data_IF_813702565411
#
_entry.id   IF_813702565411
#
_cell.length_a   1.000
_cell.length_b   1.000
_cell.length_c   1.000
_cell.angle_alpha   90.00
_cell.angle_beta   90.00
_cell.angle_gamma   90.00
#
_symmetry.space_group_name_H-M   'P 1'
#
loop_
_entity.id
_entity.type
_entity.pdbx_description
1 polymer ?
#
# COMPACT_ATOMS: atom_id res chain seq x y z
N UNK A 1 49.36 7.28 6.50
CA UNK A 1 48.36 8.64 6.99
C UNK A 1 47.62 8.31 7.94
N UNK A 2 48.67 9.74 8.53
CA UNK A 2 48.37 9.97 10.17
C UNK A 2 47.22 9.95 11.00
N UNK A 3 47.06 9.88 12.44
CA UNK A 3 46.20 10.16 13.58
C UNK A 3 45.71 11.21 13.10
N UNK A 4 46.08 12.48 12.56
CA UNK A 4 45.73 13.94 12.00
C UNK A 4 44.73 13.97 10.99
N UNK A 5 44.56 12.89 10.02
CA UNK A 5 43.79 12.91 9.33
C UNK A 5 42.25 12.19 10.15
N UNK A 6 42.20 11.51 10.98
CA UNK A 6 41.65 10.82 11.40
C UNK A 6 40.70 11.60 12.61
N UNK A 7 41.49 12.73 13.10
CA UNK A 7 41.18 13.83 14.02
C UNK A 7 40.39 14.67 13.23
N UNK A 8 40.66 15.39 12.20
CA UNK A 8 40.24 15.91 11.23
C UNK A 8 38.55 15.55 10.64
N UNK A 9 38.66 14.28 10.16
CA UNK A 9 37.40 13.59 9.93
C UNK A 9 36.61 13.75 10.82
N UNK A 10 36.98 13.33 12.05
CA UNK A 10 36.30 13.61 13.26
C UNK A 10 35.82 14.66 13.75
N UNK A 11 36.28 15.89 13.90
CA UNK A 11 36.07 17.23 13.67
C UNK A 11 35.14 17.61 12.98
N UNK A 12 35.37 17.72 11.53
CA UNK A 12 34.40 18.14 10.59
C UNK A 12 33.43 17.15 11.05
N UNK A 13 32.78 15.83 11.27
CA UNK A 13 31.65 15.09 11.54
C UNK A 13 30.95 15.56 12.93
N UNK A 14 32.34 16.37 14.05
CA UNK A 14 31.09 16.49 14.95
C UNK A 14 30.56 17.82 14.62
N UNK A 15 31.35 19.24 13.83
CA UNK A 15 30.92 19.88 13.60
C UNK A 15 29.77 20.05 12.65
N UNK A 16 29.47 19.16 11.69
CA UNK A 16 28.75 18.65 10.72
C UNK A 16 26.73 17.99 12.06
N UNK A 17 27.59 17.36 12.78
CA UNK A 17 26.77 17.07 14.07
C UNK A 17 26.19 18.24 14.74
N UNK A 18 26.71 18.48 15.17
CA UNK A 18 26.38 19.61 16.01
C UNK A 18 25.90 20.83 15.13
N UNK A 19 26.16 21.33 13.55
CA UNK A 19 24.89 21.95 12.87
C UNK A 19 23.69 21.26 12.54
N UNK A 20 23.65 19.97 12.47
CA UNK A 20 22.54 19.65 12.35
C UNK A 20 21.87 19.02 13.27
N UNK A 21 21.74 19.12 14.55
CA UNK A 21 21.46 19.46 15.71
C UNK A 21 20.52 20.79 15.96
N UNK A 22 21.09 21.93 15.94
CA UNK A 22 21.06 22.96 16.21
C UNK A 22 19.75 23.55 14.71
N UNK A 23 20.13 22.92 13.53
CA UNK A 23 19.06 23.36 12.48
C UNK A 23 17.98 22.44 13.17
N UNK A 24 18.05 21.21 13.52
CA UNK A 24 16.91 20.18 13.68
C UNK A 24 16.20 21.14 14.83
N UNK A 25 16.64 21.67 16.01
CA UNK A 25 15.98 22.46 17.47
C UNK A 25 15.19 23.77 16.50
N UNK A 26 16.04 24.69 15.32
CA UNK A 26 14.98 25.67 15.19
C UNK A 26 14.10 25.04 13.85
N UNK A 27 14.48 23.96 13.31
CA UNK A 27 13.03 23.49 12.46
C UNK A 27 11.83 23.11 13.37
N UNK A 28 12.33 22.09 14.53
CA UNK A 28 11.20 21.46 15.84
C UNK A 28 10.28 23.09 16.36
N UNK A 29 11.08 24.29 16.53
CA UNK A 29 10.30 25.19 16.93
C UNK A 29 9.40 25.13 15.71
N UNK A 30 9.26 25.66 14.52
CA UNK A 30 8.14 25.83 14.17
C UNK A 30 6.89 24.83 13.76
N UNK A 31 7.32 23.82 14.15
CA UNK A 31 6.30 22.58 13.90
C UNK A 31 5.56 22.69 15.05
N UNK A 32 5.66 22.97 15.99
CA UNK A 32 4.62 23.23 17.95
C UNK A 32 3.14 23.78 17.36
N UNK A 33 2.99 24.01 16.48
CA UNK A 33 1.64 25.01 16.58
C UNK A 33 0.98 24.38 15.20
N UNK A 34 1.06 23.06 14.61
CA UNK A 34 0.46 22.69 13.44
C UNK A 34 -0.09 21.84 13.90
N UNK A 35 0.04 20.95 14.89
CA UNK A 35 -0.18 19.72 15.33
C UNK A 35 -1.80 18.91 15.36
N UNK A 36 -2.68 20.43 14.90
CA UNK A 36 -4.43 19.71 15.89
C UNK A 36 -5.27 19.25 14.17
N UNK A 37 -4.62 18.93 12.74
CA UNK A 37 -5.53 19.08 11.94
C UNK A 37 -5.33 17.27 11.01
N UNK A 38 -5.05 16.54 11.51
CA UNK A 38 -5.58 14.94 11.27
C UNK A 38 -6.33 14.51 11.50
N UNK A 39 -7.31 14.80 10.72
CA UNK A 39 -8.77 14.10 10.80
C UNK A 39 -9.26 12.87 11.20
N UNK A 40 -10.06 12.33 11.69
CA UNK A 40 -10.29 10.89 11.53
C UNK A 40 -10.19 9.91 10.94
N UNK A 41 -9.28 8.55 10.38
CA UNK A 41 -8.82 8.64 9.77
C UNK A 41 -9.64 7.37 8.56
N UNK A 42 -11.08 7.43 9.41
CA UNK A 42 -12.31 6.73 8.78
C UNK A 42 -13.73 7.49 9.23
N UNK A 43 -14.54 7.61 7.99
CA UNK A 43 -15.90 7.95 8.28
C UNK A 43 -16.97 7.12 7.34
N UNK A 44 -17.73 6.28 8.24
CA UNK A 44 -18.51 5.45 7.69
C UNK A 44 -19.88 6.06 6.86
N UNK A 45 -19.54 6.77 6.48
CA UNK A 45 -20.63 8.06 5.90
C UNK A 45 -20.34 8.02 4.71
N UNK A 46 -18.96 8.36 4.45
CA UNK A 46 -18.66 8.32 3.09
C UNK A 46 -18.20 7.61 2.73
N UNK A 47 -18.08 6.04 3.03
CA UNK A 47 -17.69 4.79 2.92
C UNK A 47 -19.41 4.38 2.13
N UNK A 48 -20.49 5.00 2.55
CA UNK A 48 -21.88 4.22 2.25
C UNK A 48 -21.81 4.62 1.04
N UNK A 49 -21.69 6.37 1.31
CA UNK A 49 -22.12 7.13 -0.27
C UNK A 49 -20.99 6.78 -1.09
N UNK A 50 -19.83 6.09 -1.20
CA UNK A 50 -19.01 5.37 -2.36
C UNK A 50 -19.71 4.43 -2.85
N UNK A 51 -20.01 3.36 -1.70
CA UNK A 51 -20.61 2.11 -2.19
C UNK A 51 -22.43 2.41 -2.70
N UNK A 52 -22.94 3.57 -3.01
CA UNK A 52 -23.79 4.15 -3.47
C UNK A 52 -24.16 4.13 -4.71
N UNK A 53 -22.64 4.71 -5.40
CA UNK A 53 -22.36 4.99 -6.67
C UNK A 53 -21.83 3.78 -7.07
N UNK A 54 -21.99 2.48 -6.36
CA UNK A 54 -21.90 1.10 -7.03
C UNK A 54 -22.64 -0.02 -6.97
N UNK A 55 -23.59 0.42 -6.51
CA UNK A 55 -25.02 -0.17 -6.55
C UNK A 55 -25.56 -0.90 -8.17
N UNK A 56 -25.12 0.36 -8.96
CA UNK A 56 -25.53 0.14 -10.15
C UNK A 56 -24.82 -1.04 -11.05
N UNK A 57 -23.52 -1.03 -10.75
CA UNK A 57 -22.58 -1.82 -11.05
C UNK A 57 -22.23 -3.58 -9.66
N UNK A 58 -23.21 -4.02 -8.76
CA UNK A 58 -23.11 -4.80 -8.31
C UNK A 58 -23.01 -5.97 -9.03
N UNK A 59 -24.08 -6.42 -10.08
CA UNK A 59 -23.87 -7.80 -10.47
C UNK A 59 -22.75 -7.52 -11.50
N UNK A 60 -21.77 -6.87 -11.99
CA UNK A 60 -20.20 -7.03 -12.27
C UNK A 60 -19.44 -6.82 -11.35
N UNK A 61 -19.49 -6.66 -9.90
CA UNK A 61 -18.52 -6.48 -8.97
C UNK A 61 -19.05 -7.84 -8.47
N UNK A 62 -20.56 -8.67 -8.19
CA UNK A 62 -20.50 -10.08 -7.67
C UNK A 62 -20.00 -10.99 -8.63
N UNK A 63 -19.68 -11.00 -9.91
CA UNK A 63 -19.05 -11.66 -11.07
C UNK A 63 -17.83 -11.37 -10.98
N UNK A 64 -17.06 -10.42 -10.69
CA UNK A 64 -15.87 -10.19 -10.57
C UNK A 64 -15.24 -10.91 -9.50
N UNK A 65 -16.25 -10.75 -8.08
CA UNK A 65 -15.54 -11.23 -7.00
C UNK A 65 -15.69 -13.26 -7.00
N UNK A 66 -16.88 -13.65 -7.71
CA UNK A 66 -16.77 -14.86 -8.32
C UNK A 66 -15.90 -15.31 -8.75
N UNK A 67 -15.41 -14.64 -9.97
CA UNK A 67 -13.95 -15.36 -10.72
C UNK A 67 -12.75 -14.84 -9.85
N UNK A 68 -12.88 -13.67 -9.29
CA UNK A 68 -11.58 -14.17 -7.88
C UNK A 68 -11.66 -14.76 -6.62
N UNK A 69 -12.26 -15.48 -6.65
CA UNK A 69 -12.58 -16.93 -5.44
C UNK A 69 -12.17 -18.06 -6.27
N UNK A 70 -13.13 -18.38 -7.93
CA UNK A 70 -11.85 -19.10 -8.90
C UNK A 70 -10.36 -19.23 -8.98
N UNK A 71 -10.30 -17.96 -8.98
CA UNK A 71 -8.37 -17.52 -9.50
C UNK A 71 -7.57 -17.67 -8.09
N UNK A 72 -8.40 -17.05 -7.32
CA UNK A 72 -7.41 -17.68 -5.75
C UNK A 72 -8.03 -19.54 -5.14
N UNK A 73 -8.90 -19.52 -5.45
CA UNK A 73 -8.68 -21.20 -5.60
C UNK A 73 -7.68 -21.93 -6.16
N UNK A 74 -7.48 -21.67 -7.70
CA UNK A 74 -6.80 -22.31 -8.85
C UNK A 74 -5.54 -22.14 -8.46
N UNK A 75 -5.36 -20.59 -7.66
CA UNK A 75 -3.87 -20.78 -7.33
C UNK A 75 -3.37 -21.47 -6.00
N UNK A 76 -4.54 -21.75 -4.88
CA UNK A 76 -4.33 -22.41 -3.98
C UNK A 76 -3.66 -23.45 -4.01
N UNK A 77 -4.81 -24.26 -4.95
CA UNK A 77 -4.46 -25.70 -5.55
C UNK A 77 -2.98 -26.27 -6.18
N UNK A 78 -2.34 -25.48 -6.96
CA UNK A 78 -0.94 -25.12 -7.17
C UNK A 78 -0.45 -26.14 -6.59
N UNK A 79 0.29 -25.73 -5.29
CA UNK A 79 1.41 -26.59 -4.80
C UNK A 79 1.17 -28.01 -4.28
N UNK A 80 -0.43 -27.79 -3.88
CA UNK A 80 -1.02 -29.24 -3.74
C UNK A 80 -0.59 -29.91 -5.03
N UNK A 81 -1.44 -29.93 -5.89
CA UNK A 81 -0.88 -30.65 -7.67
C UNK A 81 0.62 -31.12 -7.35
N UNK A 82 1.47 -29.95 -7.30
CA UNK A 82 3.10 -30.35 -7.46
C UNK A 82 3.25 -31.37 -6.13
N UNK A 83 2.85 -31.50 -4.80
CA UNK A 83 3.30 -32.41 -4.15
C UNK A 83 2.65 -33.75 -4.55
N UNK A 84 1.47 -33.85 -4.77
CA UNK A 84 0.85 -34.86 -5.45
C UNK A 84 2.04 -35.71 -6.79
N UNK A 85 2.39 -34.42 -7.45
CA UNK A 85 2.60 -35.16 -8.53
C UNK A 85 4.68 -35.66 -8.61
N UNK A 86 4.80 -35.60 -7.24
CA UNK A 86 6.10 -35.94 -6.53
C UNK A 86 6.04 -36.99 -6.04
N UNK A 87 4.78 -37.17 -5.26
CA UNK A 87 4.26 -38.63 -4.47
C UNK A 87 4.06 -39.49 -5.08
N UNK A 88 3.31 -39.28 -5.94
CA UNK A 88 2.52 -40.40 -7.23
C UNK A 88 3.68 -40.76 -8.41
N UNK A 89 4.19 -39.69 -8.82
CA UNK A 89 4.86 -39.49 -10.24
C UNK A 89 6.02 -39.67 -9.77
N UNK A 90 6.87 -39.22 -9.14
CA UNK A 90 8.42 -39.03 -9.67
C UNK A 90 8.25 -40.14 -8.51
N UNK A 91 8.20 -40.52 -7.63
CA UNK A 91 8.44 -41.15 -6.19
C UNK A 91 8.46 -42.41 -6.65
N UNK A 92 7.24 -42.82 -7.57
CA UNK A 92 6.49 -44.38 -8.09
C UNK A 92 7.49 -44.56 -9.69
N UNK A 93 8.12 -43.60 -9.86
CA UNK A 93 8.67 -43.37 -11.80
C UNK A 93 7.62 -43.53 -12.61
N UNK A 94 6.81 -43.19 -12.38
CA UNK A 94 5.46 -43.20 -13.72
C UNK A 94 5.59 -41.97 -14.11
N UNK A 95 5.69 -42.12 -15.12
CA UNK A 95 6.18 -41.15 -16.31
C UNK A 95 4.25 -40.69 -16.39
N UNK A 96 3.45 -42.11 -16.97
CA UNK A 96 2.23 -41.56 -17.27
C UNK A 96 1.24 -40.13 -16.26
N UNK A 97 1.65 -40.71 -15.23
CA UNK A 97 1.10 -40.23 -13.74
C UNK A 97 1.90 -38.68 -13.57
N UNK A 98 3.10 -38.24 -13.61
CA UNK A 98 3.71 -37.21 -14.19
C UNK A 98 3.04 -36.34 -15.15
N UNK A 99 3.18 -36.98 -16.31
CA UNK A 99 2.34 -36.36 -17.36
C UNK A 99 0.70 -35.81 -16.95
N UNK A 100 -0.21 -36.87 -16.43
CA UNK A 100 -1.44 -36.46 -15.66
C UNK A 100 -1.26 -35.19 -15.36
N UNK A 101 -0.49 -35.09 -13.82
CA UNK A 101 -0.11 -34.46 -13.01
C UNK A 101 0.02 -33.27 -13.62
N UNK A 102 0.97 -33.11 -14.50
CA UNK A 102 1.43 -31.80 -14.88
C UNK A 102 0.40 -31.02 -16.63
N UNK A 103 -0.52 -32.33 -16.86
CA UNK A 103 -1.48 -31.68 -17.68
C UNK A 103 -2.99 -31.28 -16.98
N UNK A 104 -3.07 -31.42 -15.55
CA UNK A 104 -4.03 -30.58 -14.82
C UNK A 104 -3.47 -29.56 -14.45
N UNK A 105 -2.08 -29.41 -14.23
CA UNK A 105 -1.44 -28.50 -13.42
C UNK A 105 -1.67 -26.98 -14.31
N UNK A 106 -1.61 -27.88 -15.67
CA UNK A 106 -1.68 -26.48 -16.84
C UNK A 106 -2.89 -26.44 -17.13
N UNK A 107 -4.29 -27.07 -16.86
CA UNK A 107 -5.33 -26.47 -16.45
C UNK A 107 -5.72 -25.78 -15.67
N UNK A 108 -5.23 -26.25 -14.48
CA UNK A 108 -5.76 -25.33 -13.55
C UNK A 108 -4.56 -23.81 -13.30
N UNK A 109 -3.74 -23.51 -13.93
CA UNK A 109 -2.58 -22.14 -14.23
C UNK A 109 -3.67 -21.48 -15.54
N UNK A 110 -4.36 -22.27 -16.38
CA UNK A 110 -5.15 -21.64 -17.36
C UNK A 110 -6.14 -21.11 -17.14
N UNK A 111 -7.06 -21.86 -16.64
CA UNK A 111 -8.45 -21.58 -15.95
C UNK A 111 -7.83 -20.13 -14.41
N UNK A 112 -7.16 -20.52 -13.91
CA UNK A 112 -6.32 -19.17 -13.10
C UNK A 112 -6.25 -17.86 -13.97
N UNK A 113 -5.29 -18.01 -15.24
CA UNK A 113 -5.36 -17.16 -16.14
C UNK A 113 -6.29 -16.60 -16.37
N UNK A 114 -7.23 -17.33 -16.98
CA UNK A 114 -8.29 -16.76 -17.43
C UNK A 114 -9.46 -15.98 -16.85
N UNK A 115 -10.09 -16.67 -15.28
CA UNK A 115 -10.69 -16.09 -14.44
C UNK A 115 -9.94 -14.80 -13.86
N UNK A 116 -8.55 -14.83 -13.92
CA UNK A 116 -7.85 -13.29 -13.46
C UNK A 116 -8.05 -12.27 -14.46
N UNK A 117 -7.84 -12.85 -15.53
CA UNK A 117 -7.96 -11.00 -16.87
C UNK A 117 -9.46 -11.07 -17.01
N UNK A 118 -10.62 -12.17 -16.60
CA UNK A 118 -11.81 -11.24 -16.54
C UNK A 118 -12.31 -10.53 -15.26
N UNK A 119 -11.96 -11.46 -14.08
CA UNK A 119 -11.73 -10.04 -12.83
C UNK A 119 -11.18 -9.01 -12.98
N UNK A 120 -9.51 -8.72 -13.91
CA UNK A 120 -9.10 -7.39 -13.90
C UNK A 120 -9.76 -6.61 -14.50
N UNK A 121 -10.43 -7.41 -16.17
CA UNK A 121 -11.20 -6.86 -17.44
C UNK A 121 -12.63 -5.89 -16.33
N UNK A 122 -13.54 -6.91 -15.62
CA UNK A 122 -14.15 -6.25 -15.32
C UNK A 122 -14.28 -4.98 -13.80
N UNK A 123 -13.13 -5.56 -13.53
CA UNK A 123 -13.09 -4.23 -12.10
C UNK A 123 -12.46 -3.40 -12.92
N UNK A 124 -12.09 -3.31 -13.98
CA UNK A 124 -11.24 -1.78 -14.56
C UNK A 124 -12.65 -1.05 -15.37
N UNK A 125 -13.53 -1.95 -15.78
CA UNK A 125 -14.76 -2.05 -16.20
C UNK A 125 -15.55 -0.79 -15.73
N UNK A 126 -15.76 -1.64 -14.46
CA UNK A 126 -16.50 -0.73 -13.22
C UNK A 126 -15.55 -0.09 -12.47
N UNK A 127 -14.90 0.34 -12.32
CA UNK A 127 -13.84 1.72 -11.74
C UNK A 127 -13.85 2.65 -12.87
N UNK A 128 -13.68 2.36 -14.35
CA UNK A 128 -13.96 3.85 -15.16
C UNK A 128 -15.30 3.94 -15.55
N UNK A 129 -15.98 3.12 -15.02
CA UNK A 129 -17.86 3.52 -15.15
C UNK A 129 -18.23 4.14 -14.00
N UNK A 130 -17.95 4.11 -12.67
CA UNK A 130 -18.02 4.51 -11.73
C UNK A 130 -17.51 6.16 -11.38
N UNK A 131 -16.21 6.34 -12.16
CA UNK A 131 -16.15 7.44 -12.49
C UNK A 131 -16.31 8.50 -13.02
N UNK A 132 -16.50 7.75 -14.39
CA UNK A 132 -17.62 8.77 -15.53
C UNK A 132 -18.94 9.39 -14.88
N UNK A 133 -19.44 8.35 -14.02
CA UNK A 133 -20.89 8.74 -13.39
C UNK A 133 -20.32 9.95 -12.42
N UNK A 134 -19.63 9.48 -11.12
CA UNK A 134 -19.29 10.37 -10.66
C UNK A 134 -18.53 12.46 -11.39
N UNK A 135 -17.77 12.28 -12.34
CA UNK A 135 -17.53 13.40 -12.87
C UNK A 135 -18.80 13.18 -13.89
N UNK A 136 -19.27 12.82 -14.32
CA UNK A 136 -20.86 13.57 -15.11
C UNK A 136 -21.58 14.22 -13.88
N UNK A 137 -21.95 13.73 -12.73
CA UNK A 137 -22.75 14.46 -11.80
C UNK A 137 -22.18 15.76 -11.36
N UNK A 138 -20.60 15.80 -11.06
CA UNK A 138 -20.30 16.34 -10.44
C UNK A 138 -20.46 18.04 -11.42
N UNK A 139 -19.72 17.75 -12.84
CA UNK A 139 -20.09 18.78 -13.34
C UNK A 139 -21.17 19.32 -14.20
N UNK A 140 -22.72 18.01 -13.79
CA UNK A 140 -23.56 18.67 -13.59
C UNK A 140 -24.07 19.71 -12.47
N UNK A 141 -23.86 19.32 -11.69
CA UNK A 141 -23.48 20.05 -10.28
C UNK A 141 -23.36 21.45 -10.53
N UNK A 142 -22.05 20.96 -10.50
CA UNK A 142 -21.00 22.70 -11.35
C UNK A 142 -21.69 23.48 -11.86
N UNK A 143 -22.49 22.73 -12.97
CA UNK A 143 -23.04 24.18 -13.69
C UNK A 143 -24.75 24.30 -13.16
N UNK A 144 -25.15 23.99 -12.17
CA UNK A 144 -26.26 24.10 -11.45
C UNK A 144 -26.20 25.58 -10.20
N UNK A 145 -24.46 25.58 -10.03
CA UNK A 145 -24.34 26.63 -9.08
C UNK A 145 -24.01 27.73 -9.59
N UNK A 146 -24.11 29.28 -8.05
CA UNK A 146 -24.38 30.48 -8.62
C UNK A 146 -23.16 30.99 -9.23
N UNK A 147 -23.04 32.03 -10.06
CA UNK A 147 -22.21 32.91 -10.51
C UNK A 147 -21.38 33.34 -8.95
N UNK A 148 -21.53 33.18 -7.91
CA UNK A 148 -21.58 33.71 -6.89
C UNK A 148 -20.49 32.58 -6.24
N UNK A 149 -20.59 31.14 -6.58
CA UNK A 149 -20.06 30.20 -6.08
C UNK A 149 -18.55 30.26 -7.33
N UNK A 150 -19.05 30.40 -8.86
CA UNK A 150 -17.87 30.15 -9.44
C UNK A 150 -16.70 31.57 -9.10
N UNK A 151 -17.30 32.85 -8.69
CA UNK A 151 -16.27 33.64 -8.47
C UNK A 151 -15.53 33.86 -6.72
N UNK A 152 -15.98 32.93 -6.63
CA UNK A 152 -14.98 32.61 -4.94
C UNK A 152 -14.19 31.60 -4.91
N UNK A 153 -15.34 30.54 -6.10
CA UNK A 153 -14.23 29.08 -5.64
C UNK A 153 -12.91 29.23 -6.87
N UNK A 154 -11.64 28.96 -6.27
CA UNK A 154 -10.49 28.86 -7.72
C UNK A 154 -11.00 27.35 -8.82
N UNK A 155 -10.89 28.13 -9.77
CA UNK A 155 -11.05 27.15 -11.21
C UNK A 155 -9.68 25.57 -10.97
N UNK A 156 -8.47 26.31 -10.23
CA UNK A 156 -7.76 25.23 -9.92
C UNK A 156 -7.94 24.18 -8.96
N UNK A 157 -8.40 24.39 -7.51
CA UNK A 157 -9.00 23.32 -6.74
C UNK A 157 -10.52 23.03 -7.33
N UNK A 158 -11.36 23.19 -8.39
CA UNK A 158 -12.15 22.39 -9.07
C UNK A 158 -11.41 21.17 -9.52
N UNK A 159 -10.71 21.52 -10.54
CA UNK A 159 -10.13 20.75 -11.30
C UNK A 159 -9.20 19.66 -10.85
N UNK A 160 -8.93 19.90 -9.43
CA UNK A 160 -7.84 18.95 -8.98
C UNK A 160 -9.36 18.09 -8.51
N UNK A 161 -9.84 18.67 -7.97
CA UNK A 161 -11.35 17.38 -7.47
C UNK A 161 -11.45 16.94 -8.31
N UNK A 162 -12.42 17.33 -9.79
CA UNK A 162 -12.67 16.67 -10.75
C UNK A 162 -11.80 15.21 -11.49
N UNK A 163 -10.76 16.21 -11.69
CA UNK A 163 -9.56 14.86 -12.05
C UNK A 163 -8.45 14.37 -10.89
N UNK A 164 -7.99 14.76 -9.95
CA UNK A 164 -7.26 13.92 -9.16
C UNK A 164 -8.02 14.03 -7.83
N UNK A 165 -8.85 14.20 -7.26
CA UNK A 165 -9.48 13.22 -6.09
C UNK A 165 -10.58 12.23 -6.65
N UNK A 166 -11.25 12.49 -7.78
CA UNK A 166 -12.09 11.23 -7.98
C UNK A 166 -10.96 10.36 -8.74
N UNK A 167 -9.94 10.51 -9.24
CA UNK A 167 -9.23 9.53 -9.58
C UNK A 167 -8.22 8.62 -8.45
N UNK A 168 -8.66 9.66 -6.98
CA UNK A 168 -7.99 8.07 -5.85
C UNK A 168 -9.41 7.49 -6.10
N UNK A 169 -10.28 7.96 -6.15
CA UNK A 169 -11.41 6.84 -5.89
C UNK A 169 -11.59 6.05 -6.71
N UNK A 170 -11.21 5.98 -8.11
CA UNK A 170 -11.07 5.42 -8.92
C UNK A 170 -9.83 4.09 -8.81
N UNK A 171 -8.62 4.43 -8.13
CA UNK A 171 -7.63 3.48 -7.91
C UNK A 171 -8.24 2.70 -6.80
N UNK A 172 -8.91 3.31 -5.75
CA UNK A 172 -9.45 2.64 -4.43
C UNK A 172 -10.49 1.48 -4.59
N UNK A 173 -11.59 1.78 -5.63
CA UNK A 173 -12.31 0.84 -6.24
C UNK A 173 -11.61 -0.01 -7.11
N UNK A 174 -10.87 0.16 -7.76
CA UNK A 174 -10.23 -1.07 -8.98
C UNK A 174 -9.67 -1.66 -8.66
N UNK A 175 -8.50 -1.02 -7.62
CA UNK A 175 -6.92 -1.86 -7.22
C UNK A 175 -6.82 -2.02 -5.35
N UNK A 176 -7.53 -1.38 -4.61
CA UNK A 176 -7.60 -0.87 -3.16
C UNK A 176 -7.95 -2.48 -2.86
N UNK A 177 -9.46 -2.20 -3.03
CA UNK A 177 -10.59 -2.87 -2.71
C UNK A 177 -10.47 -4.29 -2.90
N UNK A 178 -10.50 -4.69 -4.19
CA UNK A 178 -10.22 -5.71 -4.96
C UNK A 178 -9.23 -6.75 -4.01
N UNK A 179 -8.02 -6.32 -4.26
CA UNK A 179 -6.97 -6.60 -3.98
C UNK A 179 -6.91 -6.98 -1.97
N UNK A 180 -7.35 -6.60 -1.29
CA UNK A 180 -7.75 -6.43 0.05
C UNK A 180 -8.26 -8.06 0.06
N UNK A 181 -9.72 -7.93 -0.85
CA UNK A 181 -10.45 -9.04 -0.88
C UNK A 181 -9.13 -10.44 -1.11
N UNK A 182 -8.95 -10.16 -2.34
CA UNK A 182 -8.02 -11.11 -3.08
C UNK A 182 -6.91 -11.64 -1.76
N UNK A 183 -6.08 -10.87 -1.46
CA UNK A 183 -5.37 -11.18 -0.38
C UNK A 183 -5.80 -12.07 0.87
N UNK A 184 -7.22 -11.65 1.17
CA UNK A 184 -7.80 -12.36 1.99
C UNK A 184 -8.27 -13.82 1.95
N UNK A 185 -8.64 -13.91 0.80
CA UNK A 185 -9.20 -15.08 0.05
C UNK A 185 -8.14 -16.05 -0.29
N UNK A 186 -7.12 -15.17 -0.81
CA UNK A 186 -5.67 -16.35 -0.97
C UNK A 186 -5.12 -16.77 0.58
N UNK A 187 -5.55 -15.66 1.14
CA UNK A 187 -4.38 -16.40 2.41
C UNK A 187 -5.61 -17.30 3.23
N UNK A 188 -6.46 -16.90 3.29
CA UNK A 188 -7.44 -17.43 3.65
C UNK A 188 -7.50 -19.27 3.19
N UNK A 189 -7.48 -19.45 2.38
CA UNK A 189 -7.21 -20.70 1.32
C UNK A 189 -5.91 -21.20 1.13
N UNK A 190 -4.68 -20.31 1.50
CA UNK A 190 -3.68 -21.01 1.84
C UNK A 190 -3.47 -21.88 3.33
N UNK A 191 -3.99 -20.92 4.12
CA UNK A 191 -4.22 -21.39 5.55
C UNK A 191 -5.26 -22.41 6.02
N UNK A 192 -6.21 -22.93 5.07
CA UNK A 192 -6.94 -24.05 4.37
C UNK A 192 -6.61 -24.95 4.45
N UNK A 193 -5.39 -24.75 3.18
CA UNK A 193 -4.75 -25.61 2.75
C UNK A 193 -3.50 -26.70 3.18
N UNK A 194 -3.20 -25.75 3.53
CA UNK A 194 -1.56 -25.97 5.02
C UNK A 194 -2.61 -26.79 6.22
N UNK A 195 -3.59 -26.58 6.58
CA UNK A 195 -4.05 -27.24 7.83
C UNK A 195 -4.38 -28.70 7.73
N UNK A 196 -5.78 -28.56 5.72
CA UNK A 196 -5.82 -29.70 5.31
C UNK A 196 -4.57 -31.19 4.93
N UNK A 197 -3.63 -30.38 4.46
CA UNK A 197 -2.29 -30.99 3.99
C UNK A 197 -1.92 -32.12 5.49
N UNK A 198 -1.05 -30.79 6.24
CA UNK A 198 -0.57 -31.30 7.55
C UNK A 198 -0.69 -30.48 8.99
N UNK A 199 -2.21 -30.11 9.76
CA UNK A 199 -2.01 -29.37 10.69
C UNK A 199 -1.06 -29.78 11.83
N UNK A 200 0.12 -30.29 11.66
CA UNK A 200 0.96 -30.26 13.10
C UNK A 200 2.04 -29.28 11.87
N UNK A 201 2.47 -29.30 11.01
CA UNK A 201 3.66 -28.59 9.98
C UNK A 201 2.86 -27.15 10.26
N UNK A 202 1.63 -27.01 9.69
CA UNK A 202 1.70 -26.38 9.46
C UNK A 202 1.35 -24.78 11.21
N UNK A 203 1.01 -25.72 11.94
CA UNK A 203 1.56 -24.97 12.79
C UNK A 203 2.55 -24.86 13.40
N UNK A 204 3.54 -25.78 12.90
CA UNK A 204 5.28 -25.20 12.38
C UNK A 204 5.23 -24.11 12.11
N UNK A 205 4.63 -23.79 10.97
CA UNK A 205 4.30 -22.83 10.04
C UNK A 205 4.34 -21.04 10.55
N UNK A 206 3.12 -21.60 11.17
CA UNK A 206 2.13 -20.19 11.64
C UNK A 206 3.22 -19.89 13.32
N UNK A 207 3.89 -20.76 13.55
CA UNK A 207 4.75 -20.44 14.65
C UNK A 207 5.57 -19.17 14.71
N UNK A 208 6.03 -18.74 13.00
CA UNK A 208 6.51 -17.76 12.60
C UNK A 208 5.48 -15.95 12.95
N UNK A 209 3.87 -16.67 12.56
CA UNK A 209 3.24 -15.67 13.19
C UNK A 209 3.54 -14.63 14.03
N UNK A 210 3.67 -14.77 15.59
CA UNK A 210 3.24 -13.91 16.54
C UNK A 210 4.89 -12.84 16.23
N UNK A 211 5.78 -13.63 15.82
CA UNK A 211 7.08 -12.65 15.79
C UNK A 211 6.99 -11.67 14.52
N UNK A 212 6.19 -12.11 13.13
CA UNK A 212 5.88 -11.28 12.73
C UNK A 212 4.97 -10.48 12.61
N UNK A 213 4.14 -10.38 13.18
CA UNK A 213 3.03 -9.46 14.15
C UNK A 213 3.87 -8.41 14.98
N UNK A 214 4.95 -8.55 15.77
CA UNK A 214 5.71 -7.64 16.57
C UNK A 214 6.47 -7.13 15.81
N UNK A 215 7.28 -7.40 14.66
CA UNK A 215 7.85 -6.39 13.60
C UNK A 215 6.81 -6.20 13.12
N UNK A 216 5.58 -6.55 12.28
CA UNK A 216 4.61 -5.51 11.68
C UNK A 216 4.56 -4.04 12.38
N UNK A 217 4.08 -4.65 13.89
CA UNK A 217 3.59 -3.77 14.55
C UNK A 217 4.14 -2.32 15.58
N UNK A 218 6.23 -2.83 15.19
CA UNK A 218 7.20 -2.12 15.56
C UNK A 218 7.79 -1.54 14.29
N UNK A 219 6.90 -2.03 13.05
CA UNK A 219 6.98 -1.00 12.08
C UNK A 219 6.45 -0.31 11.76
N UNK A 220 5.02 -0.42 11.80
CA UNK A 220 4.47 0.84 11.43
C UNK A 220 3.79 1.88 12.75
N UNK A 221 4.40 1.68 13.87
CA UNK A 221 4.55 2.91 14.49
C UNK A 221 5.62 3.90 14.43
N UNK A 222 6.65 3.20 14.03
CA UNK A 222 7.71 4.41 13.62
C UNK A 222 7.86 4.78 12.44
N UNK A 223 7.50 3.87 11.40
CA UNK A 223 7.42 4.83 9.42
C UNK A 223 6.17 5.90 10.10
N UNK A 224 5.12 5.57 10.76
CA UNK A 224 4.15 6.74 10.65
C UNK A 224 4.84 8.12 11.49
N UNK A 225 5.98 7.65 11.79
CA UNK A 225 6.83 9.19 12.92
C UNK A 225 7.33 9.67 11.93
N UNK A 226 8.26 8.98 10.70
CA UNK A 226 9.14 9.74 9.81
C UNK A 226 8.59 10.13 8.94
N UNK A 227 7.39 9.02 8.54
CA UNK A 227 6.26 9.97 7.59
C UNK A 227 5.75 11.27 7.84
N UNK A 228 5.36 11.26 8.94
CA UNK A 228 4.73 12.69 9.41
C UNK A 228 5.92 13.72 9.31
N UNK A 229 6.98 13.31 10.03
CA UNK A 229 8.13 14.09 10.20
C UNK A 229 8.76 15.16 8.67
N UNK A 230 9.05 14.04 7.27
CA UNK A 230 9.24 14.53 6.12
C UNK A 230 7.60 15.27 5.69
N UNK A 231 6.85 14.84 5.93
CA UNK A 231 5.18 15.44 5.40
C UNK A 231 5.62 17.15 6.07
N UNK A 232 5.66 17.17 7.65
CA UNK A 232 5.86 18.41 8.10
C UNK A 232 6.99 19.35 7.50
N UNK A 233 7.94 19.12 7.23
CA UNK A 233 9.11 19.60 6.66
C UNK A 233 9.16 19.88 5.20
N UNK A 234 8.46 19.48 4.93
CA UNK A 234 8.06 19.43 3.49
C UNK A 234 6.47 20.97 3.13
N UNK A 235 5.69 20.75 4.20
CA UNK A 235 5.68 21.99 4.63
C UNK A 235 5.59 23.18 4.60
N UNK A 236 6.90 22.96 5.78
CA UNK A 236 7.79 24.33 5.56
C UNK A 236 8.46 24.86 4.31
N UNK A 237 8.90 24.37 3.68
CA UNK A 237 9.77 24.33 2.30
C UNK A 237 9.08 24.73 1.86
N UNK A 238 7.99 24.70 1.43
CA UNK A 238 6.52 25.39 0.78
C UNK A 238 6.08 26.67 1.03
N UNK A 239 6.01 26.87 2.13
CA UNK A 239 5.40 28.04 2.63
C UNK A 239 6.60 28.65 2.89
N UNK A 240 7.76 28.68 2.87
CA UNK A 240 9.13 29.31 2.96
C UNK A 240 9.04 29.85 1.07
N UNK A 241 8.77 29.06 -0.05
CA UNK A 241 8.97 29.32 -1.21
C UNK A 241 7.83 29.96 -1.24
N UNK A 242 6.35 30.18 -0.97
CA UNK A 242 5.53 31.31 -1.22
C UNK A 242 5.87 32.23 -0.74
N UNK A 243 6.03 32.21 0.75
CA UNK A 243 7.21 34.27 1.13
C UNK A 243 8.20 34.12 0.29
N UNK A 244 8.96 33.71 0.32
CA UNK A 244 10.11 33.82 -1.26
C UNK A 244 9.61 34.39 -2.30
N UNK A 245 8.64 33.23 -2.53
CA UNK A 245 8.42 34.21 -4.23
C UNK A 245 7.49 35.52 -4.66
N UNK A 246 6.43 35.61 -3.17
CA UNK A 246 5.65 36.49 -3.28
C UNK A 246 6.17 37.68 -2.88
N UNK A 247 7.44 37.67 -2.09
CA UNK A 247 8.26 38.86 -1.24
C UNK A 247 9.48 38.86 -2.48
N UNK A 248 9.93 38.98 -3.81
CA UNK A 248 11.01 38.57 -4.25
C UNK A 248 11.37 40.04 -4.39
N UNK A 249 10.59 41.34 -4.40
CA UNK A 249 11.16 42.33 -4.53
C UNK A 249 11.41 42.95 -3.32
N UNK A 250 11.34 42.75 -2.15
CA UNK A 250 12.06 42.85 -0.90
C UNK A 250 13.34 42.09 -0.67
N UNK A 251 13.11 40.84 -1.19
CA UNK A 251 14.64 39.98 -1.41
C UNK A 251 15.49 41.01 -2.28
N UNK A 252 14.90 40.94 -3.61
CA UNK A 252 16.10 42.11 -4.17
C UNK A 252 16.26 43.35 -3.83
N UNK A 253 15.45 44.06 -3.61
CA UNK A 253 16.04 45.01 -3.01
C UNK A 253 16.69 45.53 -1.47
N UNK A 254 16.95 44.53 -0.53
CA UNK A 254 17.49 44.33 0.38
C UNK A 254 18.98 43.47 0.35
N UNK A 255 19.21 43.04 -0.98
CA UNK A 255 20.28 41.94 -1.65
C UNK A 255 20.39 41.16 -0.99
N UNK A 256 19.30 40.20 -0.38
CA UNK A 256 19.39 39.11 0.56
C UNK A 256 19.30 38.11 0.20
N UNK A 257 19.50 37.72 -1.02
CA UNK A 257 19.39 36.66 -2.18
C UNK A 257 20.35 35.44 -1.67
N UNK A 258 21.11 35.29 -1.41
CA UNK A 258 22.17 34.72 -0.97
C UNK A 258 21.93 34.31 1.04
N UNK A 259 21.44 35.12 1.50
CA UNK A 259 20.85 34.83 3.23
C UNK A 259 19.68 33.77 2.83
N UNK A 260 18.89 33.87 1.95
CA UNK A 260 17.40 33.14 1.64
C UNK A 260 17.68 32.03 1.05
N UNK A 261 18.95 32.10 -0.27
CA UNK A 261 19.30 30.62 -0.66
C UNK A 261 19.30 29.18 0.56
N UNK A 262 20.66 30.20 1.53
CA UNK A 262 21.48 29.72 2.38
C UNK A 262 20.36 28.78 3.73
N UNK A 263 18.95 29.58 3.89
CA UNK A 263 18.05 29.34 4.88
C UNK A 263 17.21 28.54 3.98
N UNK A 264 17.20 28.20 2.56
CA UNK A 264 16.35 27.15 1.96
C UNK A 264 16.81 25.89 1.71
N UNK A 265 18.25 25.75 1.54
CA UNK A 265 19.49 25.08 1.84
C UNK A 265 18.97 24.19 3.25
N UNK A 266 19.01 24.87 4.74
CA UNK A 266 18.73 24.51 5.74
C UNK A 266 17.31 23.30 5.66
N UNK A 267 15.98 24.13 5.07
CA UNK A 267 15.00 23.23 5.39
C UNK A 267 15.22 22.50 3.95
N UNK A 268 15.27 22.53 3.08
CA UNK A 268 16.20 21.12 2.12
C UNK A 268 16.58 20.05 2.83
N UNK A 269 17.80 20.52 3.46
CA UNK A 269 18.72 19.24 3.99
C UNK A 269 17.94 18.90 5.21
N UNK A 270 17.14 19.28 5.95
CA UNK A 270 16.32 18.72 6.97
C UNK A 270 15.36 17.75 6.35
N UNK A 271 14.61 18.12 5.23
CA UNK A 271 13.78 17.39 4.33
C UNK A 271 14.36 16.22 3.75
N UNK A 272 15.92 16.37 3.59
CA UNK A 272 16.58 15.79 2.70
C UNK A 272 16.79 14.24 4.21
N UNK A 273 17.07 14.48 5.27
CA UNK A 273 17.95 13.68 6.25
C UNK A 273 16.22 13.24 7.07
N UNK A 274 15.43 14.39 6.95
CA UNK A 274 13.95 13.04 6.92
C UNK A 274 13.44 12.14 6.28
N UNK A 275 13.97 12.23 4.72
CA UNK A 275 12.93 11.13 3.62
C UNK A 275 14.90 10.45 3.85
N UNK A 276 15.70 10.51 3.92
CA UNK A 276 16.85 9.68 3.99
C UNK A 276 16.48 8.35 5.28
N UNK A 277 15.47 9.00 6.11
CA UNK A 277 15.71 8.14 7.65
C UNK A 277 14.17 7.38 7.55
N UNK A 278 13.58 8.35 6.72
CA UNK A 278 12.35 7.08 6.15
C UNK A 278 12.81 6.10 4.87
N UNK A 279 13.03 6.19 4.36
CA UNK A 279 14.29 5.54 3.51
C UNK A 279 14.72 4.03 4.04
N UNK A 280 15.65 4.45 4.64
CA UNK A 280 15.71 3.71 5.60
C UNK A 280 15.27 2.54 6.46
N UNK A 281 14.69 3.40 6.94
CA UNK A 281 13.01 2.59 7.55
C UNK A 281 12.82 1.86 6.78
N UNK A 282 12.02 1.99 5.27
CA UNK A 282 11.14 1.45 4.31
C UNK A 282 11.75 0.02 3.83
N UNK A 283 13.22 -0.08 3.29
CA UNK A 283 14.01 -0.91 3.37
C UNK A 283 14.53 -2.01 3.96
N UNK A 284 13.97 -1.41 5.28
CA UNK A 284 14.15 -3.28 6.46
C UNK A 284 13.05 -3.58 6.44
N UNK A 285 11.60 -3.15 6.00
CA UNK A 285 10.43 -4.05 6.25
C UNK A 285 10.89 -5.47 5.51
N UNK A 286 10.92 -5.43 4.20
CA UNK A 286 10.39 -6.16 3.05
C UNK A 286 11.79 -7.34 3.42
N UNK A 287 12.67 -7.19 3.56
CA UNK A 287 13.78 -8.24 4.29
C UNK A 287 13.88 -8.82 5.26
N UNK A 288 13.17 -7.74 6.33
CA UNK A 288 12.44 -8.35 7.37
C UNK A 288 11.32 -9.45 7.34
N UNK A 289 10.52 -9.23 6.48
CA UNK A 289 9.36 -10.15 6.11
C UNK A 289 10.28 -11.25 5.47
N UNK A 290 11.12 -11.42 4.34
CA UNK A 290 11.77 -12.34 3.62
C UNK A 290 12.26 -13.22 4.80
N UNK A 291 12.83 -12.52 5.78
CA UNK A 291 13.45 -13.64 6.62
C UNK A 291 12.90 -14.05 7.60
N UNK A 292 11.65 -13.74 7.76
CA UNK A 292 10.35 -14.89 8.38
C UNK A 292 10.22 -15.89 7.26
N UNK A 293 9.93 -15.43 6.24
CA UNK A 293 9.81 -16.23 5.16
C UNK A 293 10.46 -17.54 4.71
N UNK A 294 12.00 -17.44 5.02
CA UNK A 294 12.81 -17.96 5.34
C UNK A 294 13.55 -18.92 6.29
N UNK A 295 12.91 -18.15 7.39
CA UNK A 295 12.84 -19.01 8.75
C UNK A 295 11.64 -19.78 8.99
N UNK A 296 10.75 -19.32 8.61
CA UNK A 296 9.29 -20.26 8.26
C UNK A 296 9.52 -21.39 7.26
N UNK A 297 10.32 -21.72 6.20
CA UNK A 297 10.75 -22.36 5.31
C UNK A 297 12.26 -23.10 6.26
N UNK A 298 12.91 -22.80 6.91
CA UNK A 298 13.80 -23.31 7.31
C UNK A 298 13.65 -24.19 8.63
N UNK A 299 12.60 -24.13 9.02
CA UNK A 299 11.61 -24.90 10.33
C UNK A 299 10.55 -25.91 9.99
N UNK A 300 10.38 -25.64 8.69
CA UNK A 300 9.56 -26.40 7.82
C UNK A 300 10.20 -27.76 7.35
N UNK A 301 11.56 -27.04 6.60
CA UNK A 301 12.10 -28.44 6.25
C UNK A 301 12.52 -29.07 7.19
N UNK A 302 13.54 -28.60 8.30
CA UNK A 302 13.77 -29.29 9.38
C UNK A 302 12.88 -30.39 9.98
N UNK A 303 11.79 -29.88 10.39
CA UNK A 303 10.63 -30.70 11.11
C UNK A 303 10.01 -31.28 10.29
N UNK A 304 9.91 -31.13 9.02
CA UNK A 304 9.14 -32.20 7.93
C UNK A 304 10.37 -32.94 7.39
N UNK A 305 11.10 -32.41 7.50
CA UNK A 305 12.11 -33.22 6.71
C UNK A 305 12.64 -34.72 7.58
N UNK A 306 12.74 -34.48 9.08
CA UNK A 306 12.23 -35.04 9.89
C UNK A 306 10.97 -36.41 9.87
N UNK A 307 10.37 -35.41 9.57
CA UNK A 307 9.38 -36.59 9.77
C UNK A 307 8.85 -37.36 8.72
N UNK A 308 9.46 -36.94 7.67
CA UNK A 308 9.75 -37.69 6.11
C UNK A 308 10.50 -39.07 6.55
N UNK A 309 11.81 -38.59 7.17
CA UNK A 309 13.23 -39.32 7.18
C UNK A 309 12.09 -41.09 8.25
N UNK A 310 11.15 -40.17 8.99
CA UNK A 310 10.09 -41.25 10.24
C UNK A 310 8.96 -41.57 9.02
N UNK A 311 9.13 -41.62 7.81
CA UNK A 311 7.62 -42.59 6.87
C UNK A 311 6.18 -41.68 7.76
N UNK A 312 6.46 -40.66 7.86
CA UNK A 312 5.45 -39.55 8.92
C UNK A 312 4.85 -38.88 7.96
N UNK A 313 5.30 -38.42 6.60
CA UNK A 313 4.96 -37.07 5.65
C UNK A 313 6.02 -37.69 4.47
N UNK A 314 5.32 -37.37 3.45
CA UNK A 314 5.69 -37.81 2.05
C UNK A 314 5.92 -36.32 1.64
N UNK A 315 7.62 -36.43 0.67
CA UNK A 315 8.38 -35.56 0.28
C UNK A 315 7.51 -34.30 -0.27
N UNK A 316 6.62 -34.86 -1.22
CA UNK A 316 5.14 -34.18 -2.11
C UNK A 316 4.95 -33.02 -0.77
N UNK A 317 4.21 -33.29 0.19
CA UNK A 317 3.30 -32.50 1.13
C UNK A 317 4.95 -31.25 1.47
N UNK A 318 6.12 -31.96 1.77
CA UNK A 318 6.95 -31.53 2.12
C UNK A 318 7.03 -30.17 1.29
N UNK A 319 7.50 -30.59 0.38
CA UNK A 319 7.47 -29.44 -0.67
C UNK A 319 6.45 -28.69 -0.93
N UNK A 320 5.21 -29.22 -1.41
CA UNK A 320 3.82 -28.28 -1.16
C UNK A 320 3.96 -27.45 -0.26
N UNK A 321 4.47 -27.39 0.71
CA UNK A 321 4.70 -26.38 2.21
C UNK A 321 5.71 -25.50 1.62
N UNK A 322 6.58 -25.92 1.48
CA UNK A 322 7.80 -24.86 1.29
C UNK A 322 6.96 -23.64 -0.57
N UNK A 323 6.35 -24.08 -0.81
CA UNK A 323 5.80 -23.21 -1.92
C UNK A 323 4.25 -22.47 -1.22
N UNK A 324 3.72 -23.58 -0.53
CA UNK A 324 2.71 -22.51 0.27
C UNK A 324 3.16 -21.58 1.04
N UNK A 325 4.53 -21.58 1.79
CA UNK A 325 5.18 -20.36 2.79
C UNK A 325 5.47 -19.23 2.15
N UNK A 326 6.35 -19.73 1.10
CA UNK A 326 6.12 -18.42 -0.14
C UNK A 326 4.89 -17.53 -0.23
N UNK A 327 3.80 -18.05 -1.37
CA UNK A 327 2.66 -17.72 -1.21
C UNK A 327 1.28 -16.91 -0.20
N UNK A 328 2.28 -17.92 0.94
CA UNK A 328 1.60 -16.90 2.60
C UNK A 328 1.80 -15.24 2.47
N UNK A 329 2.92 -15.35 2.15
CA UNK A 329 4.00 -14.14 2.64
C UNK A 329 3.03 -12.74 1.74
N UNK A 330 2.91 -13.24 0.54
CA UNK A 330 2.26 -11.73 -0.73
C UNK A 330 1.58 -11.49 -0.14
N UNK A 331 0.14 -12.08 0.34
CA UNK A 331 -0.72 -10.94 0.73
C UNK A 331 -0.71 -10.42 2.15
N UNK A 332 0.02 -10.95 2.70
CA UNK A 332 0.40 -9.98 3.95
C UNK A 332 0.89 -8.50 3.63
N UNK A 333 2.31 -8.81 2.41
CA UNK A 333 2.78 -7.73 2.03
C UNK A 333 1.51 -7.00 1.21
N UNK A 334 0.85 -7.21 0.59
CA UNK A 334 0.12 -6.10 -0.46
C UNK A 334 -0.99 -5.57 1.10
N UNK A 335 -1.51 -6.26 1.68
CA UNK A 335 -2.50 -5.62 2.86
C UNK A 335 -1.93 -4.57 3.52
N UNK A 336 -0.59 -4.35 3.96
CA UNK A 336 0.17 -3.78 4.22
C UNK A 336 0.03 -2.05 3.29
N UNK A 337 0.39 -2.14 2.29
CA UNK A 337 1.19 -1.06 1.48
C UNK A 337 -0.60 -0.68 1.08
N UNK A 338 -1.69 -1.34 1.39
CA UNK A 338 -3.52 -0.56 0.54
C UNK A 338 -4.08 0.40 2.06
N UNK A 339 -3.03 0.33 3.30
CA UNK A 339 -3.90 1.24 4.16
C UNK A 339 -3.63 2.22 3.95
N UNK A 340 -2.82 3.23 3.49
CA UNK A 340 -2.13 4.67 2.68
C UNK A 340 -3.13 5.15 1.95
N UNK A 341 -3.80 4.61 0.72
CA UNK A 341 -4.42 4.24 0.05
C UNK A 341 -5.72 4.81 0.34
N UNK A 342 -6.54 3.83 1.64
CA UNK A 342 -7.94 3.75 1.76
C UNK A 342 -7.76 5.51 2.30
N UNK A 343 -6.38 5.83 3.31
CA UNK A 343 -6.63 7.04 3.82
C UNK A 343 -6.68 7.95 2.88
N UNK A 344 -6.08 8.18 1.65
CA UNK A 344 -6.09 8.75 0.75
C UNK A 344 -7.46 8.68 0.22
N UNK A 345 -8.29 8.12 0.44
CA UNK A 345 -9.17 8.06 -0.71
C UNK A 345 -10.28 8.31 0.27
N UNK A 346 -10.32 8.75 1.85
CA UNK A 346 -11.23 9.15 3.09
C UNK A 346 -11.69 10.61 2.92
N UNK A 347 -10.33 11.31 2.57
CA UNK A 347 -9.85 12.21 2.59
C UNK A 347 -10.28 12.95 1.19
N UNK A 348 -10.06 12.04 0.21
CA UNK A 348 -10.31 12.92 -1.39
C UNK A 348 -12.20 12.43 -1.40
N UNK A 349 -12.84 11.78 -0.85
CA UNK A 349 -14.22 11.83 -0.40
C UNK A 349 -14.83 12.31 -0.63
N UNK A 350 -14.27 13.01 1.11
CA UNK A 350 -14.63 14.53 1.71
C UNK A 350 -14.98 15.25 1.02
N UNK A 351 -13.90 15.57 0.45
CA UNK A 351 -14.01 16.93 -0.61
C UNK A 351 -14.88 16.91 -1.67
N UNK A 352 -14.91 15.75 -2.44
CA UNK A 352 -15.81 15.95 -3.72
C UNK A 352 -17.38 15.55 -2.94
N UNK A 353 -17.89 14.85 -2.26
CA UNK A 353 -18.99 14.68 -1.61
C UNK A 353 -18.95 16.13 -0.90
N UNK A 354 -18.29 17.01 -0.11
CA UNK A 354 -18.40 18.26 0.41
C UNK A 354 -18.65 19.53 -1.10
N UNK A 355 -18.25 18.89 -2.23
CA UNK A 355 -18.95 19.57 -3.35
C UNK A 355 -20.33 19.29 -3.81
N UNK A 356 -20.13 18.30 -3.91
CA UNK A 356 -21.96 17.54 -4.14
C UNK A 356 -22.76 17.66 -3.24
N UNK A 357 -22.39 18.70 -2.25
CA UNK A 357 -23.29 18.59 -1.25
C UNK A 357 -23.56 20.59 -0.99
N UNK A 358 -22.60 20.74 -1.98
CA UNK A 358 -23.07 22.53 -2.43
C UNK A 358 -24.47 22.64 -2.53
N UNK A 359 -25.43 23.28 -2.21
CA UNK A 359 -26.73 24.03 -2.58
C UNK A 359 -26.44 25.23 -3.05
N UNK A 360 -26.81 25.14 -4.38
CA UNK A 360 -27.26 26.23 -5.51
C UNK A 360 -27.76 27.70 -4.56
N UNK A 361 -27.13 28.63 -4.08
CA UNK A 361 -27.45 30.13 -3.70
C UNK A 361 -28.84 30.32 -4.55
N UNK A 362 -29.02 30.51 -5.69
CA UNK A 362 -30.50 30.84 -6.74
C UNK A 362 -31.09 29.52 -7.25
N UNK A 363 -32.54 29.17 -6.16
CA UNK A 363 -33.18 28.21 -6.60
C UNK A 363 -34.29 28.83 -7.37
N UNK A 364 -34.69 28.71 -9.07
CA UNK A 364 -35.59 28.79 -10.12
C UNK A 364 -36.94 28.75 -9.13
N UNK A 365 -37.84 29.88 -8.97
CA UNK A 365 -39.18 29.45 -8.30
C UNK A 365 -40.30 28.32 -9.48
N UNK A 366 -41.06 27.20 -8.43
CA UNK A 366 -41.25 26.24 -9.33
C UNK A 366 -42.47 26.80 -10.32
#
# INVERSE_FOLDING_TARGET
MSRENAAQTRNEYLREKEGREEREARIQALLNDEDELLGKAYDSRLVRRLLAYMRPYLPQLILAIFFMIISSLMAVVQPAIVGKAIDEGIATGSLQTVRMWTALFLLVAIIEWITNRWRISIMAYVGTKVVADYRSELFRHLHTLSLNFHNNYSVGRLMSRLISDVGVLQDFITWSITGLFRSFFTLTGIVIAMLLLDWKLALVTFSVLPLMFILTRYWQVRVRKVYRATRQRLALINGYLNESISGIRVTKSFTREEVNAQHFYDLNRSYFDANVRASRLTALFFPGVDFMGSLATALVVTVGGYLVLQDALTTGVLVAFILYIRRFFDPIRELAQRYNTFQATMASSERVFGLLDTEPDLVDAP
#
